data_IF_782249547226
#
_entry.id   IF_782249547226
#
_cell.length_a   1.000
_cell.length_b   1.000
_cell.length_c   1.000
_cell.angle_alpha   90.00
_cell.angle_beta   90.00
_cell.angle_gamma   90.00
#
_symmetry.space_group_name_H-M   'P 1'
#
loop_
_entity.id
_entity.type
_entity.pdbx_description
1 polymer ?
#
# COMPACT_ATOMS: atom_id res chain seq x y z
N UNK A 1 -13.42 -8.24 -23.27
CA UNK A 1 -14.35 -6.93 -22.69
C UNK A 1 -13.83 -6.17 -22.90
N UNK A 2 -14.01 -4.61 -23.89
CA UNK A 2 -13.66 -3.59 -23.71
C UNK A 2 -13.92 -3.19 -22.60
N UNK A 3 -12.20 -2.31 -21.92
CA UNK A 3 -12.38 -1.76 -20.87
C UNK A 3 -13.25 -0.32 -20.91
N UNK A 4 -14.30 -0.15 -19.76
CA UNK A 4 -14.62 0.82 -19.71
C UNK A 4 -14.54 1.93 -19.97
N UNK A 5 -15.01 3.43 -20.45
CA UNK A 5 -13.83 4.53 -20.60
C UNK A 5 -14.09 4.99 -19.22
N UNK A 6 -12.86 5.85 -19.08
CA UNK A 6 -12.64 6.62 -17.29
C UNK A 6 -14.06 7.54 -17.77
N UNK A 7 -14.39 8.10 -16.51
CA UNK A 7 -15.23 9.09 -16.42
C UNK A 7 -15.22 10.30 -16.76
N UNK A 8 -15.81 11.51 -17.53
CA UNK A 8 -15.87 12.66 -18.70
C UNK A 8 -14.64 13.59 -16.66
N UNK A 9 -13.63 14.36 -17.35
CA UNK A 9 -12.93 15.47 -16.48
C UNK A 9 -13.73 16.24 -16.22
N UNK A 10 -14.03 16.48 -14.84
CA UNK A 10 -14.25 17.85 -13.75
C UNK A 10 -13.56 19.26 -13.53
N UNK A 11 -13.47 19.80 -14.84
CA UNK A 11 -12.13 20.99 -14.41
C UNK A 11 -12.96 22.17 -13.38
N UNK A 12 -13.77 22.08 -12.73
CA UNK A 12 -14.16 23.26 -12.00
C UNK A 12 -13.89 22.23 -10.79
N UNK A 13 -13.97 21.12 -10.52
CA UNK A 13 -13.35 20.43 -8.84
C UNK A 13 -11.50 20.22 -9.09
N UNK A 14 -11.08 19.84 -10.28
CA UNK A 14 -9.88 19.90 -10.76
C UNK A 14 -9.45 20.41 -11.82
N UNK A 15 -8.88 21.55 -11.58
CA UNK A 15 -8.39 22.63 -12.84
C UNK A 15 -7.16 22.05 -13.70
N UNK A 16 -6.24 21.53 -12.91
CA UNK A 16 -5.10 20.83 -12.99
C UNK A 16 -5.25 19.83 -13.99
N UNK A 17 -5.85 18.55 -12.88
CA UNK A 17 -5.73 16.76 -13.38
C UNK A 17 -7.03 16.81 -14.64
N UNK A 18 -8.18 17.64 -13.75
CA UNK A 18 -9.58 16.78 -14.46
C UNK A 18 -10.10 15.77 -13.62
N UNK A 19 -9.46 15.43 -12.84
CA UNK A 19 -9.14 14.30 -12.27
C UNK A 19 -10.26 14.10 -10.88
N UNK A 20 -10.91 13.18 -10.56
CA UNK A 20 -12.03 13.21 -9.35
C UNK A 20 -11.83 11.84 -9.04
N UNK A 21 -12.40 11.65 -7.66
CA UNK A 21 -12.51 10.24 -7.19
C UNK A 21 -12.96 8.85 -7.99
N UNK A 22 -14.08 9.63 -9.07
CA UNK A 22 -14.34 8.56 -9.83
C UNK A 22 -13.83 7.69 -10.95
N UNK A 23 -12.47 8.73 -11.21
CA UNK A 23 -11.71 8.22 -12.25
C UNK A 23 -10.44 7.21 -11.32
N UNK A 24 -10.38 7.77 -10.00
CA UNK A 24 -9.53 6.59 -8.85
C UNK A 24 -10.47 5.30 -8.67
N UNK A 25 -11.85 5.43 -8.58
CA UNK A 25 -12.06 4.48 -8.29
C UNK A 25 -12.79 3.25 -9.25
N UNK A 26 -12.98 3.81 -10.85
CA UNK A 26 -13.03 3.28 -12.17
C UNK A 26 -11.48 2.38 -12.34
N UNK A 27 -10.68 3.26 -12.15
CA UNK A 27 -8.84 2.03 -12.16
C UNK A 27 -8.65 1.49 -11.40
N UNK A 28 -9.34 1.51 -10.00
CA UNK A 28 -9.23 0.56 -9.00
C UNK A 28 -9.87 -0.74 -9.26
N UNK A 29 -11.12 -0.45 -9.74
CA UNK A 29 -12.32 -1.35 -9.93
C UNK A 29 -11.42 -1.92 -11.18
N UNK A 30 -11.06 -1.71 -12.44
CA UNK A 30 -10.44 -2.17 -13.55
C UNK A 30 -9.30 -3.02 -13.18
N UNK A 31 -8.41 -2.30 -12.28
CA UNK A 31 -6.99 -3.04 -12.00
C UNK A 31 -7.39 -4.53 -11.49
N UNK A 32 -8.24 -4.21 -10.52
CA UNK A 32 -8.84 -5.59 -9.68
C UNK A 32 -9.54 -6.70 -10.45
N UNK A 33 -10.32 -6.23 -11.53
CA UNK A 33 -10.72 -6.94 -12.63
C UNK A 33 -10.27 -7.48 -13.77
N UNK A 34 -9.21 -6.87 -14.15
CA UNK A 34 -7.99 -7.54 -14.93
C UNK A 34 -6.67 -8.66 -14.10
N UNK A 35 -6.99 -8.76 -13.05
CA UNK A 35 -6.66 -9.84 -12.33
C UNK A 35 -7.28 -10.88 -12.69
N UNK A 36 -8.36 -11.58 -12.35
CA UNK A 36 -9.19 -11.95 -11.78
C UNK A 36 -8.71 -13.73 -13.09
N UNK A 37 -8.08 -13.15 -14.43
CA UNK A 37 -7.91 -14.57 -15.33
C UNK A 37 -6.94 -15.48 -14.54
N UNK A 38 -6.02 -14.65 -13.72
CA UNK A 38 -4.39 -14.72 -12.89
C UNK A 38 -4.91 -15.28 -11.95
N UNK A 39 -5.55 -15.70 -10.95
CA UNK A 39 -6.17 -16.33 -10.01
C UNK A 39 -5.60 -18.25 -10.29
N UNK A 40 -5.69 -18.17 -9.18
CA UNK A 40 -5.03 -19.81 -9.12
C UNK A 40 -6.92 -20.27 -8.45
N UNK A 41 -6.50 -22.02 -8.74
CA UNK A 41 -8.44 -21.95 -8.47
C UNK A 41 -9.19 -21.59 -7.25
N UNK A 42 -8.15 -21.34 -6.00
CA UNK A 42 -8.97 -21.12 -5.15
C UNK A 42 -8.63 -19.71 -4.74
N UNK A 43 -8.46 -19.11 -5.60
CA UNK A 43 -7.59 -17.58 -5.17
C UNK A 43 -6.56 -17.52 -4.25
N UNK A 44 -5.86 -17.91 -3.75
CA UNK A 44 -4.49 -18.05 -2.77
C UNK A 44 -3.39 -17.15 -3.79
N UNK A 45 -3.43 -17.38 -5.11
CA UNK A 45 -2.49 -16.79 -5.52
C UNK A 45 -3.05 -16.02 -6.43
N UNK A 46 -2.27 -14.85 -7.27
CA UNK A 46 -2.48 -14.04 -8.58
C UNK A 46 -1.57 -14.55 -9.16
N UNK A 47 -1.11 -14.99 -10.30
CA UNK A 47 -0.30 -15.97 -10.99
C UNK A 47 -0.19 -14.85 -12.27
N UNK A 48 0.65 -13.54 -12.15
CA UNK A 48 0.96 -12.82 -12.95
C UNK A 48 2.02 -13.02 -14.04
N UNK A 49 1.45 -12.73 -15.95
CA UNK A 49 2.63 -12.76 -16.66
C UNK A 49 3.71 -11.55 -16.21
N UNK A 50 5.00 -12.61 -16.64
CA UNK A 50 6.43 -12.07 -16.55
C UNK A 50 7.45 -12.89 -16.20
N UNK A 51 8.37 -12.28 -15.82
CA UNK A 51 9.97 -12.83 -15.30
C UNK A 51 9.60 -12.98 -13.67
N UNK A 52 9.96 -14.42 -13.51
CA UNK A 52 9.98 -14.52 -12.06
C UNK A 52 11.11 -13.79 -11.32
N UNK A 53 10.56 -13.20 -9.61
CA UNK A 53 11.40 -12.96 -9.40
C UNK A 53 12.78 -14.08 -8.42
N UNK A 54 13.98 -13.58 -7.79
CA UNK A 54 14.71 -14.29 -6.93
C UNK A 54 14.02 -15.19 -6.17
N UNK A 55 12.92 -14.83 -5.03
CA UNK A 55 11.94 -15.71 -4.85
C UNK A 55 11.37 -16.51 -5.27
N UNK A 56 10.74 -16.85 -6.50
CA UNK A 56 10.30 -17.80 -7.17
C UNK A 56 8.77 -17.83 -7.19
N UNK A 57 8.36 -18.22 -8.12
CA UNK A 57 6.52 -17.95 -8.77
C UNK A 57 5.77 -17.98 -7.53
N UNK A 58 6.28 -18.99 -6.40
CA UNK A 58 4.91 -19.04 -5.06
C UNK A 58 4.90 -17.36 -4.36
N UNK A 59 6.32 -17.11 -3.77
CA UNK A 59 6.65 -15.82 -3.71
C UNK A 59 5.92 -14.99 -4.85
N UNK A 60 5.98 -14.77 -5.53
CA UNK A 60 5.54 -13.79 -6.72
C UNK A 60 3.80 -13.67 -6.73
N UNK A 61 3.31 -14.50 -6.56
CA UNK A 61 1.87 -14.94 -6.75
C UNK A 61 1.21 -15.00 -5.37
N UNK A 62 2.04 -14.90 -4.31
CA UNK A 62 1.36 -14.19 -2.82
C UNK A 62 1.63 -12.77 -2.96
N UNK A 63 2.37 -12.66 -3.42
CA UNK A 63 2.99 -10.86 -3.69
C UNK A 63 1.42 -10.22 -4.84
N UNK A 64 0.87 -10.95 -5.84
CA UNK A 64 -0.11 -10.39 -6.68
C UNK A 64 -1.33 -10.15 -5.81
N UNK A 65 -1.42 -11.83 -4.29
CA UNK A 65 -2.49 -11.41 -4.04
C UNK A 65 -2.49 -10.48 -3.06
N UNK A 66 -1.49 -10.67 -2.45
CA UNK A 66 -1.44 -9.74 -1.30
C UNK A 66 -1.32 -7.90 -1.35
N UNK A 67 -1.24 -8.11 -2.28
CA UNK A 67 -0.69 -6.34 -3.00
C UNK A 67 -1.76 -5.63 -3.42
N UNK A 68 -2.43 -6.43 -4.22
CA UNK A 68 -3.73 -6.47 -4.71
C UNK A 68 -5.07 -6.71 -3.57
N UNK A 69 -4.86 -7.06 -2.64
CA UNK A 69 -5.77 -7.14 -1.89
C UNK A 69 -5.64 -5.99 -0.58
N UNK A 70 -4.30 -4.94 -0.94
CA UNK A 70 -4.57 -3.63 -0.29
C UNK A 70 -5.57 -2.62 -1.32
N UNK A 71 -5.11 -3.19 -2.23
CA UNK A 71 -6.40 -1.83 -3.02
C UNK A 71 -7.72 -2.39 -2.88
N UNK A 72 -8.02 -3.47 -3.17
CA UNK A 72 -9.37 -4.00 -2.93
C UNK A 72 -9.81 -3.41 -1.36
N UNK A 73 -8.98 -3.33 -0.37
CA UNK A 73 -9.70 -3.26 1.02
C UNK A 73 -9.63 -1.57 0.84
N UNK A 74 -8.59 -0.12 0.61
CA UNK A 74 -8.96 0.69 0.54
C UNK A 74 -10.02 1.26 -0.44
N UNK A 75 -10.07 0.44 -1.88
CA UNK A 75 -11.57 0.62 -2.64
C UNK A 75 -12.92 0.20 -1.33
N UNK A 76 -12.81 -1.03 -1.00
CA UNK A 76 -13.98 -1.40 -0.52
C UNK A 76 -14.53 -0.19 0.84
N UNK A 77 -13.22 -0.40 1.50
CA UNK A 77 -13.18 0.80 2.93
C UNK A 77 -13.77 2.56 2.65
N UNK A 78 -13.82 2.67 1.60
CA UNK A 78 -14.04 4.36 1.27
C UNK A 78 -15.71 4.05 0.66
N UNK A 79 -16.12 2.99 0.93
CA UNK A 79 -17.20 2.59 0.41
C UNK A 79 -18.33 2.13 1.54
N UNK A 80 -17.35 2.02 2.68
CA UNK A 80 -18.06 1.67 4.14
C UNK A 80 -18.86 -0.01 3.63
N UNK A 81 -17.90 -0.73 3.03
CA UNK A 81 -18.05 -1.73 2.97
C UNK A 81 -19.14 -2.37 2.22
N UNK A 82 -19.73 -1.49 0.99
CA UNK A 82 -19.67 -2.18 -0.03
C UNK A 82 -19.40 -2.26 -1.17
N UNK A 83 -19.59 -3.47 -1.25
CA UNK A 83 -18.88 -4.66 -2.46
C UNK A 83 -19.55 -5.32 -3.39
N UNK A 84 -20.48 -4.84 -4.06
CA UNK A 84 -21.67 -5.41 -4.51
C UNK A 84 -20.85 -6.37 -5.89
N UNK A 85 -19.61 -5.92 -5.96
CA UNK A 85 -18.97 -7.01 -7.05
C UNK A 85 -18.32 -8.43 -6.48
N UNK A 86 -18.71 -8.57 -5.32
CA UNK A 86 -18.17 -9.95 -3.79
C UNK A 86 -16.60 -9.66 -4.10
N UNK A 87 -15.35 -8.89 -4.27
CA UNK A 87 -14.53 -8.75 -4.43
C UNK A 87 -13.76 -9.09 -2.93
N UNK A 88 -14.33 -8.87 -2.05
CA UNK A 88 -13.55 -9.79 -0.61
C UNK A 88 -13.98 -11.13 0.03
N UNK A 89 -15.29 -11.59 -1.31
CA UNK A 89 -15.61 -12.97 -0.73
C UNK A 89 -14.15 -13.63 -1.28
N UNK A 90 -14.25 -13.32 -2.42
CA UNK A 90 -12.97 -13.89 -3.86
C UNK A 90 -11.69 -13.79 -3.01
N UNK A 91 -11.26 -12.67 -2.19
CA UNK A 91 -9.83 -12.68 -1.07
C UNK A 91 -10.41 -13.78 -0.11
N UNK A 92 -11.67 -13.42 0.43
CA UNK A 92 -11.62 -14.51 1.80
C UNK A 92 -11.12 -15.91 1.40
N UNK A 93 -12.16 -16.24 0.18
CA UNK A 93 -11.41 -18.19 -0.31
C UNK A 93 -9.95 -18.14 -0.85
N UNK A 94 -9.16 -17.09 -0.91
CA UNK A 94 -7.98 -17.65 -1.19
C UNK A 94 -7.02 -17.09 0.05
N UNK A 95 -7.71 -16.43 0.95
CA UNK A 95 -6.86 -16.22 2.46
C UNK A 95 -7.25 -18.14 3.03
N UNK A 96 -8.35 -18.53 2.87
CA UNK A 96 -8.65 -19.85 3.89
C UNK A 96 -7.93 -20.55 2.81
N UNK A 97 -7.42 -20.57 1.73
CA UNK A 97 -6.79 -21.53 1.07
C UNK A 97 -5.48 -21.04 1.05
N UNK A 98 -4.75 -20.04 0.98
CA UNK A 98 -3.20 -20.06 1.65
C UNK A 98 -2.84 -20.26 2.64
N UNK A 99 -3.87 -20.01 3.78
CA UNK A 99 -3.28 -20.01 5.28
C UNK A 99 -3.35 -21.67 5.81
N UNK A 100 -4.12 -22.34 4.85
CA UNK A 100 -4.41 -24.03 5.44
C UNK A 100 -3.08 -24.80 4.62
N UNK A 101 -2.36 -25.55 5.81
CA UNK A 101 -1.00 -25.53 5.08
C UNK A 101 -1.20 -26.86 4.68
N UNK A 102 -2.63 -27.97 4.67
CA UNK A 102 -2.95 -28.84 3.90
C UNK A 102 -3.25 -28.64 2.48
N UNK A 103 -3.78 -27.56 2.27
CA UNK A 103 -3.86 -27.13 0.90
C UNK A 103 -2.87 -26.82 -0.56
N UNK A 104 -3.13 -27.24 -1.54
CA UNK A 104 -1.99 -27.31 -2.57
C UNK A 104 -1.94 -26.00 -3.02
N UNK A 105 -2.45 -24.68 -2.55
CA UNK A 105 -2.12 -23.53 -2.82
C UNK A 105 -1.76 -22.70 -1.26
N UNK A 106 -1.52 -24.07 -0.42
CA UNK A 106 -0.65 -22.87 0.82
C UNK A 106 0.64 -22.33 0.45
N UNK A 107 0.42 -20.84 1.46
CA UNK A 107 1.45 -19.64 1.37
C UNK A 107 2.74 -20.45 2.03
N UNK A 108 3.80 -19.88 1.45
CA UNK A 108 4.79 -19.76 2.13
C UNK A 108 5.06 -19.25 3.54
N UNK A 109 5.52 -19.90 4.25
CA UNK A 109 5.27 -18.94 5.90
C UNK A 109 6.49 -17.64 6.20
N UNK A 110 5.91 -16.89 6.73
CA UNK A 110 7.47 -15.57 6.71
C UNK A 110 8.55 -16.28 7.68
N UNK A 111 8.70 -17.61 8.20
CA UNK A 111 9.61 -17.93 8.93
C UNK A 111 10.56 -18.89 8.00
N UNK A 112 9.69 -19.24 7.08
CA UNK A 112 10.19 -20.00 5.62
C UNK A 112 10.94 -19.12 4.40
N UNK A 113 10.02 -18.19 4.47
CA UNK A 113 10.68 -17.26 3.13
C UNK A 113 10.27 -15.87 3.50
N UNK A 114 12.02 -14.80 3.32
CA UNK A 114 12.20 -13.56 3.84
C UNK A 114 10.61 -12.49 3.25
N UNK A 115 10.04 -13.02 1.85
CA UNK A 115 9.25 -12.62 1.19
C UNK A 115 7.86 -11.98 1.97
N UNK A 116 7.23 -13.30 2.30
CA UNK A 116 6.37 -13.63 3.13
C UNK A 116 5.79 -12.61 4.27
N UNK A 117 7.34 -12.38 4.62
CA UNK A 117 6.75 -11.49 5.89
C UNK A 117 6.77 -10.01 5.64
N UNK A 118 7.10 -9.53 4.33
CA UNK A 118 6.60 -8.07 3.52
C UNK A 118 5.01 -8.31 2.90
N UNK A 119 4.37 -9.47 2.77
CA UNK A 119 2.93 -9.37 2.08
C UNK A 119 2.13 -9.90 3.45
N UNK A 120 2.76 -10.35 4.94
CA UNK A 120 2.21 -10.90 5.84
C UNK A 120 1.55 -9.18 6.40
N UNK A 121 2.66 -8.53 6.65
CA UNK A 121 2.29 -7.34 6.48
C UNK A 121 0.84 -6.58 5.84
N UNK A 122 0.54 -6.28 5.13
CA UNK A 122 -0.23 -6.26 3.38
C UNK A 122 -1.29 -6.83 3.59
N UNK A 123 -1.19 -8.02 4.33
CA UNK A 123 -2.49 -9.14 4.64
C UNK A 123 -3.06 -8.61 6.14
N UNK A 124 -2.09 -8.45 6.66
CA UNK A 124 -2.60 -7.98 8.17
C UNK A 124 -3.34 -6.51 8.54
N UNK A 125 -2.85 -5.65 7.52
CA UNK A 125 -3.58 -4.32 7.31
C UNK A 125 -4.75 -4.27 6.95
N UNK A 126 -4.79 -4.98 5.55
CA UNK A 126 -6.09 -4.90 5.16
C UNK A 126 -7.67 -5.70 6.26
N UNK A 127 -6.83 -6.44 6.55
CA UNK A 127 -7.81 -7.75 7.73
C UNK A 127 -8.19 -6.33 9.18
N UNK A 128 -7.59 -5.84 9.50
CA UNK A 128 -7.93 -4.50 10.31
C UNK A 128 -8.25 -3.69 9.27
N UNK A 129 -7.95 -3.12 9.12
CA UNK A 129 -8.96 -2.23 8.06
C UNK A 129 -10.34 -2.32 7.45
N UNK A 130 -10.51 -3.54 6.92
CA UNK A 130 -11.93 -4.11 6.78
C UNK A 130 -12.99 -5.31 7.56
N UNK A 131 -11.88 -4.81 8.60
CA UNK A 131 -12.24 -5.90 10.36
C UNK A 131 -14.01 -6.30 10.00
N UNK A 132 -15.15 -5.25 10.06
CA UNK A 132 -16.33 -5.38 10.22
C UNK A 132 -16.73 -6.39 9.11
N UNK A 133 -16.05 -6.07 7.51
CA UNK A 133 -16.59 -6.95 6.33
C UNK A 133 -15.83 -8.20 5.97
N UNK A 134 -14.50 -8.02 6.44
CA UNK A 134 -13.72 -9.62 5.90
C UNK A 134 -14.02 -10.35 7.28
N UNK A 135 -12.43 -9.30 8.15
CA UNK A 135 -11.97 -10.69 9.24
C UNK A 135 -13.49 -11.20 9.97
N UNK A 136 -13.98 -10.28 10.76
CA UNK A 136 -15.19 -10.74 11.65
C UNK A 136 -16.36 -11.91 10.70
N UNK A 137 -15.79 -11.86 9.37
CA UNK A 137 -17.01 -12.99 8.96
C UNK A 137 -16.35 -13.76 8.24
N UNK A 138 -15.32 -14.30 8.92
CA UNK A 138 -14.40 -15.83 8.57
C UNK A 138 -15.01 -16.64 9.35
N UNK A 139 -14.97 -17.59 8.78
CA UNK A 139 -15.08 -18.54 9.49
C UNK A 139 -14.03 -19.26 11.20
N UNK A 140 -14.47 -19.44 12.09
CA UNK A 140 -13.10 -19.67 13.21
C UNK A 140 -11.85 -20.44 13.08
N UNK A 141 -12.45 -21.49 12.37
CA UNK A 141 -10.99 -22.10 11.69
C UNK A 141 -10.45 -21.70 10.60
N UNK A 142 -10.58 -20.74 10.17
CA UNK A 142 -9.68 -19.85 9.21
C UNK A 142 -9.31 -18.55 9.55
N UNK A 143 -9.80 -17.97 10.33
CA UNK A 143 -9.29 -17.70 11.71
C UNK A 143 -8.06 -17.51 12.59
N UNK A 144 -8.24 -19.08 12.89
CA UNK A 144 -7.37 -19.71 13.69
C UNK A 144 -5.90 -19.80 12.84
N UNK A 145 -6.10 -20.80 11.70
CA UNK A 145 -5.20 -20.40 10.59
C UNK A 145 -4.41 -19.40 9.97
N UNK A 146 -5.52 -18.03 10.08
CA UNK A 146 -4.73 -16.98 9.72
C UNK A 146 -3.78 -16.55 10.78
N UNK A 147 -4.13 -16.52 12.24
CA UNK A 147 -3.35 -16.19 13.17
C UNK A 147 -2.28 -16.73 13.74
N UNK A 148 -2.29 -18.68 12.96
CA UNK A 148 -0.90 -19.01 12.79
C UNK A 148 0.00 -19.20 12.00
N UNK A 149 -0.42 -18.66 11.09
CA UNK A 149 0.17 -18.55 9.24
C UNK A 149 0.93 -17.13 9.86
N UNK A 150 0.34 -16.13 10.33
CA UNK A 150 1.35 -14.54 10.92
C UNK A 150 1.76 -14.63 12.10
N UNK A 151 1.54 -15.79 12.47
CA UNK A 151 2.68 -15.45 14.05
C UNK A 151 3.84 -16.13 14.23
N UNK A 152 4.05 -16.70 13.17
CA UNK A 152 5.24 -17.04 12.26
C UNK A 152 6.56 -15.54 12.10
N UNK A 153 5.72 -14.33 11.89
CA UNK A 153 6.55 -13.66 12.22
C UNK A 153 7.65 -13.48 13.68
N UNK A 154 6.69 -13.42 14.21
CA UNK A 154 6.99 -13.14 15.79
C UNK A 154 8.46 -13.41 16.24
N UNK A 155 9.25 -13.11 16.66
CA UNK A 155 10.48 -13.42 16.88
C UNK A 155 12.25 -13.25 15.69
N UNK A 156 11.20 -13.71 14.46
CA UNK A 156 12.25 -13.08 13.58
C UNK A 156 13.06 -11.99 13.01
N UNK A 157 14.35 -12.44 12.63
CA UNK A 157 14.72 -11.61 12.43
C UNK A 157 14.66 -10.17 11.32
N UNK A 158 14.53 -9.31 11.04
CA UNK A 158 14.44 -7.91 10.63
C UNK A 158 15.34 -7.27 9.74
N UNK A 159 15.92 -6.73 9.11
CA UNK A 159 16.69 -5.47 8.23
C UNK A 159 16.11 -4.83 8.86
N UNK A 160 17.14 -3.84 9.08
CA UNK A 160 17.06 -2.84 9.99
C UNK A 160 16.89 -1.16 9.31
N UNK A 161 15.88 -1.41 8.46
CA UNK A 161 15.41 -0.76 7.48
C UNK A 161 14.22 -0.51 7.13
N UNK A 162 13.15 -0.07 6.52
CA UNK A 162 11.57 0.24 5.83
C UNK A 162 11.10 -1.45 6.35
N UNK A 163 11.77 -2.25 5.95
CA UNK A 163 11.01 -4.03 6.69
C UNK A 163 10.59 -4.18 8.20
N UNK A 164 11.39 -3.28 9.30
CA UNK A 164 10.50 -3.29 11.01
C UNK A 164 9.10 -2.46 10.92
N UNK A 165 8.69 -2.31 9.65
CA UNK A 165 7.76 -1.94 9.93
C UNK A 165 6.45 -3.26 9.54
N UNK A 166 7.06 -3.77 8.75
CA UNK A 166 5.78 -4.93 8.50
C UNK A 166 5.79 -5.91 9.57
N UNK A 167 7.01 -6.35 10.43
CA UNK A 167 6.75 -7.03 11.83
C UNK A 167 6.18 -6.02 13.01
N UNK A 168 6.26 -4.77 12.98
CA UNK A 168 5.03 -4.04 13.61
C UNK A 168 3.92 -4.18 13.52
N UNK A 169 3.14 -4.13 11.94
CA UNK A 169 1.83 -3.89 11.27
C UNK A 169 1.57 -5.52 11.95
N UNK A 170 1.93 -6.78 11.84
CA UNK A 170 1.65 -8.09 11.82
C UNK A 170 1.09 -8.26 13.05
N UNK A 171 2.39 -8.19 13.99
CA UNK A 171 2.27 -7.94 15.39
C UNK A 171 0.89 -7.34 16.17
N UNK A 172 0.84 -6.18 15.29
CA UNK A 172 -0.19 -5.20 16.14
C UNK A 172 -1.74 -5.96 15.97
N UNK A 173 -1.93 -6.36 14.70
CA UNK A 173 -3.08 -7.18 14.45
C UNK A 173 -3.38 -8.48 14.89
N UNK A 174 -1.78 -9.10 15.25
CA UNK A 174 -1.90 -10.43 15.95
C UNK A 174 -2.41 -9.95 17.36
N UNK A 175 -1.74 -9.32 18.06
CA UNK A 175 -2.16 -8.54 19.48
C UNK A 175 -3.88 -8.41 19.69
N UNK A 176 -4.44 -7.44 18.52
CA UNK A 176 -5.70 -7.62 18.09
C UNK A 176 -6.59 -8.29 17.86
N UNK A 177 -6.22 -9.79 17.44
CA UNK A 177 -6.91 -11.25 17.36
C UNK A 177 -6.44 -12.05 18.26
N UNK A 178 -5.97 -11.95 18.99
CA UNK A 178 -5.73 -12.72 20.65
C UNK A 178 -4.63 -13.51 19.96
N UNK A 179 -3.58 -12.87 18.63
CA UNK A 179 -2.44 -14.30 18.81
C UNK A 179 -1.55 -13.91 19.20
N UNK A 180 -0.40 -15.00 18.84
CA UNK A 180 1.21 -14.47 19.98
C UNK A 180 1.75 -13.01 19.15
N UNK A 181 2.35 -12.70 20.04
CA UNK A 181 2.89 -11.11 19.41
C UNK A 181 4.49 -10.71 20.71
N UNK A 182 4.95 -9.75 20.16
CA UNK A 182 6.28 -9.42 21.19
C UNK A 182 6.15 -8.04 21.38
N UNK A 183 6.09 -7.84 22.71
CA UNK A 183 6.42 -5.99 23.08
C UNK A 183 7.65 -5.69 22.58
N UNK A 184 8.45 -6.26 23.32
CA UNK A 184 10.07 -6.46 22.61
C UNK A 184 10.13 -6.09 21.35
N UNK A 185 9.93 -7.01 20.40
CA UNK A 185 10.06 -6.52 18.82
C UNK A 185 10.02 -5.48 18.57
N UNK A 186 8.20 -4.94 18.91
CA UNK A 186 8.41 -3.80 18.60
C UNK A 186 8.80 -2.67 18.89
N UNK A 187 9.47 -2.62 20.20
CA UNK A 187 10.15 -1.89 20.81
C UNK A 187 11.63 -1.28 20.12
N UNK A 188 12.14 -2.97 19.75
CA UNK A 188 13.41 -2.58 19.01
C UNK A 188 12.99 -1.79 17.76
N UNK A 189 11.99 -2.31 16.62
CA UNK A 189 11.91 -1.89 15.91
C UNK A 189 11.29 -0.14 15.83
N UNK A 190 10.51 0.17 16.58
CA UNK A 190 10.36 1.88 16.47
C UNK A 190 11.98 2.54 16.92
N UNK A 191 12.88 1.34 17.82
CA UNK A 191 13.85 1.88 17.63
C UNK A 191 14.86 2.22 16.41
N UNK A 192 14.74 1.02 15.59
CA UNK A 192 15.16 1.03 14.67
C UNK A 192 14.88 2.54 14.01
N UNK A 193 13.45 2.51 13.81
CA UNK A 193 12.74 3.49 12.70
C UNK A 193 13.15 4.70 13.69
N UNK A 194 13.55 5.34 14.61
CA UNK A 194 13.65 6.36 14.90
C UNK A 194 15.29 7.04 14.91
N UNK A 195 16.46 5.51 14.61
CA UNK A 195 17.73 6.01 13.81
C UNK A 195 17.73 6.21 13.05
N UNK A 196 16.26 6.07 11.89
CA UNK A 196 16.89 6.02 10.38
C UNK A 196 16.02 7.58 10.07
N UNK A 197 15.71 8.18 10.62
CA UNK A 197 15.22 9.85 11.11
C UNK A 197 16.80 10.56 10.34
N UNK A 198 16.17 11.92 9.72
CA UNK A 198 17.15 12.55 9.56
C UNK A 198 16.55 14.43 9.14
N UNK A 199 17.57 15.41 9.22
CA UNK A 199 16.87 16.79 9.03
C UNK A 199 15.55 17.04 8.13
N UNK A 200 14.59 17.49 8.31
CA UNK A 200 13.56 18.12 7.47
C UNK A 200 12.60 17.27 7.53
N UNK A 201 12.79 16.29 8.51
CA UNK A 201 11.38 15.18 8.01
C UNK A 201 12.04 14.01 7.12
N UNK A 202 13.17 13.59 6.59
CA UNK A 202 13.43 13.07 5.68
C UNK A 202 14.09 11.77 6.52
N UNK A 203 13.52 10.73 5.87
CA UNK A 203 14.22 9.06 6.36
C UNK A 203 14.79 8.97 5.74
N UNK A 204 15.92 8.38 6.17
CA UNK A 204 16.94 7.33 5.54
C UNK A 204 16.85 5.89 5.35
N UNK A 205 16.61 5.01 4.44
CA UNK A 205 15.96 3.62 4.36
C UNK A 205 17.15 2.68 4.77
N UNK A 206 17.96 3.09 5.59
CA UNK A 206 19.42 2.54 6.20
C UNK A 206 19.82 3.20 7.11
N UNK A 207 21.11 2.54 7.32
CA UNK A 207 22.41 3.57 7.89
C UNK A 207 23.19 4.56 6.95
N UNK A 208 23.01 4.54 5.80
CA UNK A 208 23.53 5.79 5.06
C UNK A 208 23.05 6.50 4.55
N UNK A 209 22.97 6.98 2.96
CA UNK A 209 22.00 8.11 2.36
C UNK A 209 21.05 7.80 1.45
N UNK A 210 20.14 6.40 2.04
CA UNK A 210 19.49 5.63 0.99
C UNK A 210 18.25 6.87 0.81
N UNK A 211 18.29 7.94 0.44
CA UNK A 211 17.16 8.90 0.08
C UNK A 211 16.50 8.70 -1.17
N UNK A 212 14.96 7.67 -0.94
CA UNK A 212 14.62 7.19 -2.39
C UNK A 212 12.79 7.05 -1.69
N UNK A 213 11.95 6.86 -2.85
CA UNK A 213 10.81 6.83 -2.03
C UNK A 213 10.36 6.11 -1.24
N UNK A 214 10.55 5.00 -0.37
CA UNK A 214 10.57 4.57 0.68
C UNK A 214 10.49 5.42 1.84
N UNK A 215 11.02 6.64 1.79
CA UNK A 215 11.03 7.66 2.91
C UNK A 215 9.32 7.51 2.69
N UNK A 216 8.63 8.24 1.91
CA UNK A 216 7.33 8.29 1.91
C UNK A 216 6.26 6.95 2.14
N UNK A 217 6.55 6.02 0.75
CA UNK A 217 6.03 4.92 0.78
C UNK A 217 6.32 3.97 1.48
N UNK A 218 6.95 3.48 2.68
CA UNK A 218 6.90 3.19 3.91
C UNK A 218 7.32 3.44 5.40
N UNK A 219 8.15 4.42 5.50
CA UNK A 219 8.89 5.19 6.43
C UNK A 219 8.07 6.41 7.02
N UNK A 220 7.34 6.89 6.17
CA UNK A 220 6.06 7.79 6.55
C UNK A 220 5.04 6.88 6.82
N UNK A 221 4.68 6.14 5.82
CA UNK A 221 3.28 5.86 5.75
C UNK A 221 2.73 4.48 6.84
N UNK A 222 4.07 3.69 7.23
CA UNK A 222 3.73 2.73 8.48
C UNK A 222 3.23 3.54 9.66
N UNK A 223 3.96 4.32 10.06
CA UNK A 223 3.92 4.90 11.20
C UNK A 223 2.85 5.40 11.92
N UNK A 224 2.44 6.63 10.89
CA UNK A 224 1.21 7.13 10.55
C UNK A 224 -0.06 6.08 10.61
N UNK A 225 -0.39 5.03 9.41
CA UNK A 225 -1.25 4.23 9.44
C UNK A 225 -1.43 3.23 10.49
N UNK A 226 -0.25 2.88 11.57
CA UNK A 226 -0.29 1.94 12.32
C UNK A 226 -1.22 2.84 13.49
N UNK A 227 -0.83 4.07 13.86
CA UNK A 227 -1.15 4.49 14.96
C UNK A 227 -3.24 5.15 14.44
N UNK A 228 -3.72 5.24 13.24
CA UNK A 228 -4.81 5.00 12.85
C UNK A 228 -5.59 3.82 12.93
N UNK A 229 -5.12 2.92 12.59
CA UNK A 229 -5.69 1.28 12.13
C UNK A 229 -5.84 0.84 13.22
N UNK A 230 -4.83 1.03 13.94
CA UNK A 230 -4.57 0.24 15.57
C UNK A 230 -4.57 0.84 16.83
N UNK A 231 -4.94 0.11 18.05
CA UNK A 231 -5.31 0.49 18.93
C UNK A 231 -3.98 0.89 20.04
N UNK A 232 -2.87 1.47 19.54
CA UNK A 232 -1.43 1.02 19.89
C UNK A 232 -1.16 3.03 20.83
N UNK A 233 -1.82 3.89 20.30
CA UNK A 233 -1.52 5.38 21.18
C UNK A 233 -2.21 5.51 22.38
N UNK A 234 -0.45 5.68 23.47
CA UNK A 234 -0.84 5.94 24.74
C UNK A 234 -0.68 3.98 25.42
N UNK A 235 -0.64 3.47 24.51
CA UNK A 235 0.15 1.70 25.15
C UNK A 235 1.70 1.83 24.37
N UNK A 236 1.60 1.08 23.19
CA UNK A 236 2.69 1.11 22.54
C UNK A 236 3.46 2.38 21.61
N UNK A 237 2.84 3.35 21.44
CA UNK A 237 2.93 4.70 20.39
C UNK A 237 2.86 5.70 21.44
N UNK A 238 3.89 6.13 22.33
CA UNK A 238 3.69 7.55 23.29
C UNK A 238 2.90 8.52 21.98
N UNK A 239 1.88 9.46 22.84
CA UNK A 239 1.17 10.45 22.00
C UNK A 239 2.31 11.17 20.94
N UNK A 240 3.26 11.46 22.19
CA UNK A 240 4.73 12.67 21.38
C UNK A 240 5.35 12.12 20.14
N UNK A 241 5.51 10.36 19.82
CA UNK A 241 6.41 10.09 19.26
C UNK A 241 5.16 9.87 17.60
N UNK A 242 4.11 9.82 18.04
CA UNK A 242 3.11 10.07 16.87
C UNK A 242 3.31 11.45 16.60
N UNK A 243 2.90 12.57 17.30
CA UNK A 243 3.33 13.92 17.22
C UNK A 243 4.25 14.30 15.82
N UNK A 244 5.35 13.70 16.75
CA UNK A 244 6.26 13.76 15.87
C UNK A 244 6.82 13.38 14.27
N UNK A 245 6.04 12.21 14.54
CA UNK A 245 5.98 11.25 12.95
C UNK A 245 4.84 12.55 12.16
N UNK A 246 4.16 12.88 12.30
CA UNK A 246 3.05 13.90 11.83
C UNK A 246 3.76 15.10 11.75
N UNK A 247 5.01 16.03 12.38
CA UNK A 247 5.52 16.88 12.45
C UNK A 247 6.49 16.43 10.90
N UNK A 248 6.65 15.48 11.37
CA UNK A 248 8.02 14.78 10.14
C UNK A 248 7.13 14.88 8.53
N UNK A 249 6.58 13.98 8.53
CA UNK A 249 5.40 13.70 7.35
C UNK A 249 5.34 15.28 6.57
N UNK A 250 4.89 16.34 8.10
CA UNK A 250 4.58 17.46 7.06
C UNK A 250 5.69 18.16 7.10
N UNK A 251 6.93 17.67 7.22
CA UNK A 251 8.12 18.78 6.50
C UNK A 251 8.96 18.16 5.12
N UNK A 252 8.15 16.63 5.62
CA UNK A 252 9.00 16.00 4.15
C UNK A 252 7.90 16.38 3.13
N UNK A 253 6.45 16.42 2.82
CA UNK A 253 5.46 16.72 2.17
C UNK A 253 5.67 18.10 1.60
N UNK A 254 6.52 19.11 2.66
CA UNK A 254 6.96 20.53 1.60
C UNK A 254 7.73 20.46 0.74
N UNK A 255 9.00 19.57 0.75
CA UNK A 255 9.49 19.31 -0.27
C UNK A 255 9.51 18.40 -1.11
N UNK A 256 8.74 17.20 -0.82
CA UNK A 256 8.12 16.37 -1.89
C UNK A 256 7.19 16.80 -3.00
N UNK A 257 6.47 18.03 -2.76
CA UNK A 257 5.78 18.58 -3.11
C UNK A 257 6.31 19.46 -4.30
N UNK A 258 7.64 19.67 -3.73
CA UNK A 258 8.43 20.55 -4.68
C UNK A 258 9.28 19.63 -5.63
N UNK A 259 9.32 18.04 -5.39
CA UNK A 259 9.99 17.14 -6.44
C UNK A 259 8.84 16.76 -7.21
N UNK A 260 7.66 17.20 -7.66
CA UNK A 260 6.76 16.54 -8.79
C UNK A 260 7.25 17.85 -10.02
N UNK A 261 6.89 17.41 -11.12
CA UNK A 261 6.88 18.19 -12.24
C UNK A 261 5.48 18.84 -12.84
N UNK A 262 5.56 19.59 -13.09
CA UNK A 262 3.63 19.63 -13.47
C UNK A 262 2.56 18.95 -14.22
N UNK A 263 3.62 17.80 -14.72
CA UNK A 263 3.21 17.01 -15.99
C UNK A 263 2.65 16.22 -14.37
N UNK A 264 3.18 15.81 -13.16
CA UNK A 264 2.20 15.24 -12.46
C UNK A 264 3.42 13.88 -11.82
N UNK A 265 4.74 14.21 -13.12
CA UNK A 265 5.91 12.98 -13.11
C UNK A 265 6.61 13.07 -10.97
N UNK A 266 6.53 11.86 -10.89
CA UNK A 266 7.63 12.07 -9.73
C UNK A 266 8.96 12.38 -9.75
N UNK A 267 9.92 12.48 -9.17
CA UNK A 267 11.33 11.78 -9.25
C UNK A 267 11.83 11.03 -9.81
N UNK A 268 12.06 10.34 -10.47
CA UNK A 268 13.01 9.11 -10.71
C UNK A 268 13.96 8.69 -10.29
N UNK A 269 14.14 8.32 -8.86
CA UNK A 269 15.00 8.38 -7.75
C UNK A 269 14.94 6.71 -7.11
N UNK A 270 16.18 6.44 -7.19
CA UNK A 270 16.09 5.23 -6.26
C UNK A 270 15.65 3.82 -6.53
N UNK A 271 15.29 2.93 -6.29
CA UNK A 271 15.26 1.13 -6.21
C UNK A 271 13.95 1.59 -6.26
N UNK A 272 12.98 0.29 -6.55
CA UNK A 272 11.53 -0.33 -6.79
C UNK A 272 10.51 0.64 -7.62
N UNK A 273 11.46 1.42 -8.78
CA UNK A 273 10.45 2.25 -9.48
C UNK A 273 9.55 1.89 -10.01
N UNK A 274 9.25 0.46 -10.67
CA UNK A 274 8.03 -0.14 -10.59
C UNK A 274 6.84 -0.26 -9.97
N UNK A 275 7.33 0.61 -8.61
CA UNK A 275 6.10 0.96 -7.63
C UNK A 275 5.29 2.67 -8.15
N UNK A 276 5.99 2.77 -8.97
CA UNK A 276 5.23 3.87 -9.73
C UNK A 276 4.64 4.87 -8.92
N UNK A 277 2.86 5.33 -9.48
CA UNK A 277 1.95 6.02 -8.76
C UNK A 277 2.08 5.89 -7.11
N UNK A 278 2.73 4.35 -6.31
CA UNK A 278 3.04 4.52 -4.89
C UNK A 278 3.90 5.52 -4.39
N UNK A 279 4.52 6.58 -5.15
CA UNK A 279 5.07 8.24 -4.64
C UNK A 279 3.97 8.77 -4.06
N UNK A 280 2.71 8.59 -4.98
CA UNK A 280 1.43 9.26 -4.17
C UNK A 280 1.51 9.04 -2.50
N UNK A 281 1.62 7.83 -2.06
CA UNK A 281 1.24 7.18 -0.40
C UNK A 281 1.11 8.52 0.84
N UNK A 282 2.55 9.64 0.43
CA UNK A 282 2.63 10.49 1.85
C UNK A 282 1.78 10.96 1.76
N UNK A 283 1.27 11.70 0.65
CA UNK A 283 0.51 12.50 0.23
C UNK A 283 -0.88 11.69 0.68
N UNK A 284 -1.41 10.90 0.57
CA UNK A 284 -2.50 10.36 0.70
C UNK A 284 -2.81 9.91 2.31
N UNK A 285 -1.36 9.40 3.03
CA UNK A 285 -1.18 9.26 4.39
C UNK A 285 -1.74 10.17 5.33
N UNK A 286 -1.31 12.03 4.86
CA UNK A 286 -1.36 13.22 5.28
C UNK A 286 -3.03 13.42 5.45
N UNK A 287 -3.82 12.92 3.90
CA UNK A 287 -4.75 13.55 4.23
C UNK A 287 -5.98 12.12 4.72
N UNK A 288 -5.49 11.06 4.88
CA UNK A 288 -6.01 9.82 5.95
C UNK A 288 -5.53 10.31 7.02
N UNK A 289 -4.82 10.22 7.48
CA UNK A 289 -4.88 10.60 9.05
C UNK A 289 -4.51 11.96 9.86
N UNK A 290 -4.78 13.25 8.93
CA UNK A 290 -5.34 14.25 8.98
C UNK A 290 -3.85 15.13 9.40
N UNK A 291 -2.53 14.96 8.85
CA UNK A 291 -1.39 14.64 9.91
C UNK A 291 -0.65 16.53 8.19
N UNK A 292 0.04 16.77 8.39
CA UNK A 292 0.81 17.52 7.15
C UNK A 292 0.08 19.21 7.49
N UNK A 293 0.97 20.04 6.47
CA UNK A 293 1.01 21.45 6.44
C UNK A 293 -0.39 21.81 5.10
N UNK A 294 -0.06 20.71 4.03
CA UNK A 294 -0.72 21.27 2.84
C UNK A 294 -2.07 20.99 2.76
N UNK A 295 -2.56 21.44 2.10
CA UNK A 295 -4.21 21.76 2.40
C UNK A 295 -4.87 20.62 1.01
N UNK A 296 -5.69 19.88 1.13
CA UNK A 296 -6.38 18.60 0.91
C UNK A 296 -6.27 18.83 -0.85
N UNK A 297 -6.80 20.29 -1.34
CA UNK A 297 -6.52 20.36 -2.76
C UNK A 297 -5.05 20.01 -3.31
N UNK A 298 -4.48 21.00 -2.85
CA UNK A 298 -3.15 20.39 -2.77
C UNK A 298 -2.30 18.85 -2.86
N UNK A 299 -2.80 17.94 -1.81
CA UNK A 299 -2.90 16.60 -1.52
C UNK A 299 -3.37 15.92 -2.46
N UNK A 300 -4.57 16.12 -2.74
CA UNK A 300 -5.40 15.58 -4.20
C UNK A 300 -4.98 16.05 -5.40
N UNK A 301 -4.08 17.37 -6.02
CA UNK A 301 -3.43 17.56 -7.14
C UNK A 301 -1.96 16.50 -7.05
N UNK A 302 -1.71 16.53 -6.15
CA UNK A 302 -0.32 16.19 -5.92
C UNK A 302 -0.29 14.55 -6.48
N UNK A 303 -1.39 13.91 -5.77
CA UNK A 303 -1.36 12.62 -6.13
C UNK A 303 -1.89 11.99 -7.27
N UNK A 304 -3.17 12.80 -7.20
CA UNK A 304 -3.93 12.80 -9.22
C UNK A 304 -3.34 13.04 -10.53
N UNK A 305 -2.31 14.08 -9.83
CA UNK A 305 -1.35 14.72 -11.12
C UNK A 305 -0.11 13.00 -11.49
N UNK A 306 0.15 11.99 -10.36
CA UNK A 306 1.37 11.61 -10.50
C UNK A 306 0.06 10.23 -10.61
N UNK A 307 -0.74 9.81 -10.51
CA UNK A 307 -1.77 8.56 -11.12
C UNK A 307 -2.03 8.76 -12.48
N UNK A 308 -2.52 10.08 -13.27
CA UNK A 308 -2.65 10.62 -14.34
C UNK A 308 -1.75 10.58 -15.28
N UNK A 309 -0.29 11.11 -14.68
CA UNK A 309 0.78 10.90 -15.52
C UNK A 309 1.09 9.33 -15.67
N UNK A 310 1.05 8.78 -14.71
CA UNK A 310 1.49 7.16 -15.38
C UNK A 310 0.48 6.73 -16.06
N UNK A 311 -0.80 6.69 -16.00
CA UNK A 311 -2.31 6.53 -17.32
C UNK A 311 -1.83 6.84 -18.34
N UNK A 312 -1.68 8.43 -18.57
CA UNK A 312 -1.50 8.28 -20.03
C UNK A 312 -0.38 8.43 -20.87
N UNK A 313 0.55 7.86 -19.78
CA UNK A 313 1.54 7.29 -20.53
C UNK A 313 1.72 5.72 -20.63
N UNK A 314 0.90 4.72 -20.31
CA UNK A 314 0.76 3.34 -21.07
C UNK A 314 1.04 2.34 -19.69
N UNK A 315 1.13 3.17 -18.44
CA UNK A 315 1.49 2.30 -17.54
C UNK A 315 0.66 1.53 -17.12
N UNK A 316 -0.84 1.03 -17.43
CA UNK A 316 -2.11 -0.03 -17.31
C UNK A 316 -1.48 -0.61 -18.82
N UNK A 317 -1.21 -1.30 -19.15
CA UNK A 317 -1.25 -2.08 -20.35
C UNK A 317 -2.49 -2.47 -20.99
N UNK A 318 -2.52 -2.95 -22.16
CA UNK A 318 -4.07 -3.03 -23.05
C UNK A 318 -5.05 -4.06 -22.37
N UNK A 319 -4.44 -5.19 -21.36
CA UNK A 319 -5.01 -6.10 -20.81
C UNK A 319 -5.06 -5.67 -18.98
N UNK A 320 -4.95 -4.09 -18.73
CA UNK A 320 -5.52 -3.60 -17.80
C UNK A 320 -4.15 -4.06 -16.62
N UNK A 321 -3.26 -4.58 -16.91
CA UNK A 321 -2.16 -5.33 -16.13
C UNK A 321 -1.26 -3.73 -16.05
N UNK A 322 -0.31 -4.03 -14.59
CA UNK A 322 0.46 -3.53 -14.43
C UNK A 322 1.81 -3.76 -14.96
N UNK A 323 2.42 -3.78 -15.54
CA UNK A 323 3.89 -4.64 -15.45
C UNK A 323 5.24 -4.50 -15.22
N UNK A 324 6.00 -4.58 -15.20
CA UNK A 324 7.11 -4.52 -14.72
C UNK A 324 8.01 -3.34 -15.49
N UNK A 325 8.40 -2.07 -14.93
CA UNK A 325 8.41 -1.21 -15.45
C UNK A 325 8.57 0.35 -14.67
N UNK A 326 8.45 1.14 -15.51
CA UNK A 326 8.35 2.62 -15.20
C UNK A 326 6.91 3.35 -15.98
N UNK A 327 6.89 3.42 -17.11
CA UNK A 327 5.74 4.09 -18.00
C UNK A 327 5.29 3.07 -18.57
N UNK A 328 5.56 1.91 -19.23
CA UNK A 328 4.99 0.82 -20.06
C UNK A 328 6.39 -0.84 -19.61
N UNK A 329 6.22 -1.45 -19.65
CA UNK A 329 7.01 -2.73 -19.82
C UNK A 329 8.73 -2.44 -20.02
N UNK A 330 9.39 -2.14 -19.26
CA UNK A 330 10.84 -2.04 -19.43
C UNK A 330 11.38 -3.00 -18.33
N UNK A 331 12.18 -3.67 -18.46
CA UNK A 331 12.87 -5.02 -17.48
C UNK A 331 14.12 -4.17 -16.75
N UNK A 332 14.84 -3.87 -17.53
CA UNK A 332 16.09 -3.02 -17.18
C UNK A 332 15.66 -2.41 -15.28
N UNK A 333 14.23 -2.03 -15.14
CA UNK A 333 14.31 -0.90 -14.01
C UNK A 333 14.00 -2.46 -12.79
N UNK A 334 14.28 -3.42 -13.38
CA UNK A 334 13.73 -4.22 -12.18
C UNK A 334 14.98 -4.89 -11.18
N UNK A 335 14.57 -4.92 -9.75
CA UNK A 335 15.29 -5.33 -8.69
C UNK A 335 15.29 -7.02 -9.29
N UNK A 336 16.47 -7.26 -8.32
CA UNK A 336 16.35 -8.78 -8.81
C UNK A 336 15.10 -9.72 -8.19
N UNK A 337 14.98 -8.98 -6.73
CA UNK A 337 13.14 -9.47 -6.09
C UNK A 337 12.70 -9.20 -6.69
N UNK A 338 12.56 -8.27 -7.63
CA UNK A 338 10.85 -8.09 -8.43
C UNK A 338 10.30 -8.99 -9.64
N UNK A 339 8.97 -9.34 -9.07
CA UNK A 339 8.55 -10.28 -9.70
C UNK A 339 7.44 -9.56 -10.50
N UNK A 340 6.34 -10.67 -11.07
CA UNK A 340 5.04 -10.14 -12.00
C UNK A 340 4.18 -9.01 -10.56
N UNK A 341 4.19 -10.16 -9.68
CA UNK A 341 3.31 -8.91 -8.71
C UNK A 341 3.69 -7.56 -7.96
N UNK A 342 5.01 -7.60 -8.04
CA UNK A 342 5.76 -6.32 -7.46
C UNK A 342 5.17 -4.85 -7.81
N UNK A 343 5.00 -4.36 -9.37
CA UNK A 343 4.53 -3.47 -9.66
C UNK A 343 2.75 -2.92 -8.90
N UNK A 344 2.35 -4.07 -7.95
CA UNK A 344 0.83 -3.77 -7.38
C UNK A 344 1.14 -3.52 -6.02
N UNK A 345 2.54 -2.68 -5.59
CA UNK A 345 2.68 -2.27 -4.54
C UNK A 345 2.52 -0.50 -4.50
N UNK A 346 1.82 -0.27 -6.01
CA UNK A 346 1.32 1.05 -6.75
C UNK A 346 0.05 0.99 -5.98
N UNK A 347 -0.62 -0.11 -5.41
CA UNK A 347 -2.09 -0.10 -4.59
C UNK A 347 -1.87 1.22 -3.05
N UNK A 348 -0.23 1.26 -2.93
CA UNK A 348 -0.35 2.19 -1.57
C UNK A 348 -0.89 3.67 -2.09
N UNK A 349 -0.30 3.97 -3.03
CA UNK A 349 -0.73 5.68 -4.02
C UNK A 349 -2.21 5.93 -4.20
N UNK A 350 -3.03 4.16 -3.97
CA UNK A 350 -4.33 4.87 -4.10
C UNK A 350 -5.38 4.22 -2.92
N UNK A 351 -4.11 4.50 -1.71
CA UNK A 351 -4.44 4.52 -0.33
C UNK A 351 -5.70 5.55 -0.08
N UNK A 352 -5.93 7.02 -0.61
CA UNK A 352 -6.56 8.02 -0.24
C UNK A 352 -8.53 7.22 -0.55
N UNK A 353 -8.45 6.00 -1.53
CA UNK A 353 -10.11 6.02 -2.09
C UNK A 353 -10.26 5.06 -0.47
N UNK A 354 -9.26 5.24 0.66
CA UNK A 354 -10.40 4.61 1.94
C UNK A 354 -10.85 5.84 2.43
N UNK A 355 -10.60 6.96 2.21
CA UNK A 355 -11.44 8.04 2.26
C UNK A 355 -12.82 8.24 2.04
N UNK A 356 -13.75 8.36 2.81
CA UNK A 356 -15.59 8.34 1.77
C UNK A 356 -15.53 9.32 0.87
N UNK A 357 -15.93 9.63 -0.13
CA UNK A 357 -16.35 10.45 -1.42
C UNK A 357 -16.62 11.61 -0.83
N UNK A 358 -16.96 12.23 0.15
CA UNK A 358 -17.49 13.45 0.87
C UNK A 358 -16.01 14.01 1.80
N UNK A 359 -15.10 13.35 1.97
CA UNK A 359 -13.96 13.89 2.60
C UNK A 359 -13.33 14.77 1.84
N UNK A 360 -13.16 16.19 2.53
CA UNK A 360 -12.16 17.21 1.84
C UNK A 360 -11.21 17.17 0.88
N UNK A 361 -10.36 16.02 1.09
CA UNK A 361 -9.57 16.27 0.00
C UNK A 361 -10.11 15.53 -1.54
N UNK A 362 -11.55 15.12 -1.50
CA UNK A 362 -12.44 14.95 -2.69
C UNK A 362 -13.09 15.92 -3.31
N UNK A 363 -13.44 17.04 -1.77
CA UNK A 363 -14.55 17.65 -2.18
C UNK A 363 -13.87 19.48 -2.60
N UNK A 364 -12.36 19.67 -2.07
CA UNK A 364 -11.91 20.84 -2.58
C UNK A 364 -11.83 20.99 -3.85
N UNK A 365 -11.85 22.32 -4.11
CA UNK A 365 -10.61 22.29 -5.35
C UNK A 365 -9.28 21.85 -5.31
N UNK A 366 -8.50 21.44 -6.74
CA UNK A 366 -7.23 21.27 -6.62
C UNK A 366 -6.54 22.55 -6.41
N UNK A 367 -5.56 22.63 -5.72
CA UNK A 367 -4.59 24.07 -5.60
C UNK A 367 -3.07 23.48 -6.56
N UNK A 368 -2.89 24.62 -7.02
CA UNK A 368 -1.45 24.26 -7.81
C UNK A 368 -0.25 23.57 -7.22
N UNK A 369 0.86 22.93 -7.65
CA UNK A 369 1.92 22.43 -7.50
C UNK A 369 2.66 23.44 -6.74
N UNK A 370 3.80 23.69 -6.23
CA UNK A 370 5.22 25.06 -6.18
C UNK A 370 5.69 25.20 -7.81
N UNK A 371 5.97 23.86 -8.18
CA UNK A 371 6.37 24.31 -9.49
C UNK A 371 5.14 24.70 -10.91
N UNK A 372 4.05 25.14 -10.01
CA UNK A 372 2.86 25.67 -11.35
C UNK A 372 3.06 27.08 -10.68
N UNK A 373 3.86 27.25 -9.50
CA UNK A 373 3.46 28.93 -8.84
C UNK A 373 4.45 29.98 -9.61
#
# INVERSE_FOLDING_TARGET
>A
MTAAALPPEDRSRSPYTGWTRDHWTALADRSLAALDPYRSPKGAYVDLPGPASRNGRRSDGLEGYARSLLLAGFRIAGEGGADPAGVLERYAEGLAAGTDPSSPEAWPRPDELDQAKVEAASIALVLQLTRPWLWDRLDDAVRERTVAWLGTVVGQPYPPINWVWFRVVAESFLREAGGPWSAADIEEDLAVHASLRRPGGWLSDGQERAYDHYTGWALHLYPLLWTHLFDVTGTLCPPELRRRWADDLGAYLDDAACLLGADGSPLLQGRSLTYRFAAAAPFWTAAVTGTGRLGPGLLRRAASGMLRHFHDRGSFAPDGLLRLGWHGEWQPVRQAYSGPGSPYWAAKGMLGLMLPAGHPVWTAAEEPLPVEQ
#
